data_IF_781694728871
#
_entry.id   IF_781694728871
#
_cell.length_a   1.000
_cell.length_b   1.000
_cell.length_c   1.000
_cell.angle_alpha   90.00
_cell.angle_beta   90.00
_cell.angle_gamma   90.00
#
_symmetry.space_group_name_H-M   'P 1'
#
loop_
_entity.id
_entity.type
_entity.pdbx_description
1 polymer ?
#
# COMPACT_ATOMS: atom_id res chain seq x y z
N UNK A 1 23.88 35.98 -21.53
CA UNK A 1 23.25 35.81 -22.49
C UNK A 1 23.17 37.26 -23.25
N UNK A 2 22.25 38.36 -22.13
CA UNK A 2 22.16 39.72 -22.81
C UNK A 2 23.12 40.39 -22.94
N UNK A 3 24.85 40.35 -22.78
CA UNK A 3 26.04 40.75 -23.02
C UNK A 3 26.29 40.31 -24.00
N UNK A 4 26.66 39.06 -24.05
CA UNK A 4 26.81 38.69 -25.72
C UNK A 4 26.14 39.15 -26.75
N UNK A 5 24.81 38.69 -26.08
CA UNK A 5 23.92 39.61 -27.64
C UNK A 5 24.35 40.95 -28.15
N UNK A 6 24.67 42.04 -27.34
CA UNK A 6 25.32 43.06 -27.15
C UNK A 6 26.85 43.36 -27.87
N UNK A 7 27.31 42.31 -27.36
CA UNK A 7 29.16 42.13 -28.36
C UNK A 7 29.03 41.63 -29.64
N UNK A 8 27.69 40.41 -29.72
CA UNK A 8 27.92 40.50 -31.30
C UNK A 8 27.64 41.29 -32.56
N UNK A 9 26.77 42.59 -31.49
CA UNK A 9 25.79 43.53 -32.62
C UNK A 9 27.49 44.68 -32.45
N UNK A 10 28.11 44.75 -31.70
CA UNK A 10 29.84 45.22 -32.00
C UNK A 10 31.01 44.86 -32.68
N UNK A 11 30.12 43.72 -33.19
CA UNK A 11 31.48 43.02 -34.39
C UNK A 11 32.65 42.55 -33.44
N UNK A 12 32.64 42.30 -32.04
CA UNK A 12 33.40 41.38 -31.48
C UNK A 12 32.87 40.22 -31.03
N UNK A 13 33.06 39.27 -32.28
CA UNK A 13 32.54 38.10 -32.22
C UNK A 13 32.84 37.28 -30.92
N UNK A 14 34.90 37.30 -30.49
CA UNK A 14 35.63 36.18 -29.67
C UNK A 14 34.98 36.07 -28.55
N UNK A 15 34.94 37.28 -27.90
CA UNK A 15 34.23 38.29 -26.63
C UNK A 15 32.76 37.76 -26.40
N UNK A 16 31.94 37.44 -27.59
CA UNK A 16 30.67 37.23 -27.10
C UNK A 16 30.83 35.44 -27.18
N UNK A 17 31.61 35.34 -27.52
CA UNK A 17 31.36 33.44 -28.00
C UNK A 17 32.11 33.39 -26.21
N UNK A 18 33.02 34.30 -25.92
CA UNK A 18 33.38 33.55 -24.46
C UNK A 18 32.64 33.55 -23.27
N UNK A 19 31.80 34.72 -23.37
CA UNK A 19 30.21 35.05 -22.77
C UNK A 19 29.41 34.15 -22.53
N UNK A 20 29.38 33.59 -24.11
CA UNK A 20 28.24 32.62 -24.55
C UNK A 20 28.74 31.38 -23.80
N UNK A 21 29.91 30.87 -23.50
CA UNK A 21 30.80 29.43 -22.89
C UNK A 21 30.42 29.83 -21.45
N UNK A 22 30.33 30.98 -20.88
CA UNK A 22 30.27 31.30 -19.24
C UNK A 22 29.10 31.21 -18.97
N UNK A 23 28.01 32.03 -19.51
CA UNK A 23 27.05 31.80 -19.12
C UNK A 23 26.05 29.92 -19.68
N UNK A 24 26.60 29.41 -20.27
CA UNK A 24 26.34 28.12 -20.41
C UNK A 24 26.85 27.22 -19.18
N UNK A 25 28.07 27.13 -19.17
CA UNK A 25 28.92 26.65 -17.71
C UNK A 25 27.62 27.10 -15.99
N UNK A 26 27.48 28.39 -16.42
CA UNK A 26 26.56 28.90 -15.07
C UNK A 26 25.33 28.23 -15.27
N UNK A 27 24.90 28.17 -16.52
CA UNK A 27 23.28 27.55 -16.66
C UNK A 27 24.02 25.56 -15.95
N UNK A 28 24.83 25.68 -16.82
CA UNK A 28 24.98 23.84 -16.23
C UNK A 28 25.02 23.61 -14.94
N UNK A 29 26.05 24.63 -14.08
CA UNK A 29 26.27 24.51 -12.51
C UNK A 29 24.81 24.94 -11.57
N UNK A 30 24.05 25.48 -12.31
CA UNK A 30 22.81 25.87 -11.59
C UNK A 30 21.64 24.57 -12.02
N UNK A 31 21.16 24.16 -13.20
CA UNK A 31 20.90 22.88 -13.43
C UNK A 31 21.43 21.79 -12.24
N UNK A 32 22.67 21.21 -12.16
CA UNK A 32 23.26 20.32 -11.26
C UNK A 32 22.44 21.11 -9.85
N UNK A 33 22.84 21.94 -9.04
CA UNK A 33 22.53 22.56 -8.11
C UNK A 33 20.83 22.33 -7.56
N UNK A 34 19.94 22.64 -8.84
CA UNK A 34 18.88 22.27 -8.92
C UNK A 34 18.15 20.59 -8.81
N UNK A 35 18.91 20.03 -9.58
CA UNK A 35 18.97 18.45 -9.85
C UNK A 35 19.26 18.26 -8.01
N UNK A 36 20.48 18.99 -7.57
CA UNK A 36 20.71 17.80 -6.27
C UNK A 36 19.91 18.51 -5.30
N UNK A 37 19.08 19.57 -5.28
CA UNK A 37 18.12 20.22 -4.46
C UNK A 37 16.77 19.12 -4.35
N UNK A 38 16.48 18.83 -5.92
CA UNK A 38 15.38 18.22 -6.12
C UNK A 38 15.17 16.77 -5.48
N UNK A 39 16.46 15.98 -5.20
CA UNK A 39 16.46 14.91 -5.14
C UNK A 39 16.33 14.84 -3.79
N UNK A 40 17.17 15.95 -3.16
CA UNK A 40 17.17 16.03 -1.26
C UNK A 40 15.76 16.49 -0.87
N UNK A 41 14.68 17.35 -1.55
CA UNK A 41 12.85 17.74 -1.38
C UNK A 41 12.06 16.19 -1.59
N UNK A 42 12.72 15.44 -2.77
CA UNK A 42 12.05 14.28 -2.86
C UNK A 42 12.20 13.51 -2.08
N UNK A 43 13.72 12.93 -1.59
CA UNK A 43 13.61 11.93 -0.43
C UNK A 43 12.76 12.76 0.53
N UNK A 44 12.97 13.94 1.47
CA UNK A 44 12.06 13.90 2.72
C UNK A 44 10.70 14.06 1.98
N UNK A 45 10.47 14.14 1.04
CA UNK A 45 8.59 13.60 0.97
C UNK A 45 8.46 12.58 1.00
N UNK A 46 9.40 11.76 0.26
CA UNK A 46 8.88 9.94 0.23
C UNK A 46 9.19 9.39 2.21
N UNK A 47 9.94 9.84 2.82
CA UNK A 47 9.89 9.63 3.98
C UNK A 47 8.84 10.08 4.41
N UNK A 48 8.25 11.16 4.75
CA UNK A 48 7.55 11.97 5.19
C UNK A 48 6.04 10.83 4.91
N UNK A 49 5.68 10.98 3.63
CA UNK A 49 4.79 9.81 2.86
C UNK A 49 4.52 8.44 3.71
N UNK A 50 6.15 7.45 4.14
CA UNK A 50 6.04 6.79 4.32
C UNK A 50 5.60 6.71 5.77
N UNK A 51 6.03 7.56 6.90
CA UNK A 51 5.65 8.36 7.98
C UNK A 51 4.46 7.97 8.12
N UNK A 52 3.75 8.98 7.30
CA UNK A 52 2.40 9.11 7.41
C UNK A 52 1.52 8.05 7.37
N UNK A 53 2.35 7.15 6.44
CA UNK A 53 1.11 5.87 5.63
C UNK A 53 1.64 5.05 7.05
N UNK A 54 2.82 4.35 7.61
CA UNK A 54 2.77 3.42 8.80
C UNK A 54 1.98 4.21 9.63
N UNK A 55 1.55 5.34 10.27
CA UNK A 55 0.69 5.80 11.41
C UNK A 55 -0.85 5.56 10.85
N UNK A 56 -1.20 5.46 9.55
CA UNK A 56 -2.82 5.12 9.05
C UNK A 56 -2.78 3.88 9.80
N UNK A 57 -1.67 2.78 8.70
CA UNK A 57 -1.96 1.84 9.14
C UNK A 57 -1.78 0.67 10.35
N UNK A 58 -1.38 1.95 11.42
CA UNK A 58 -0.84 1.39 12.88
C UNK A 58 -2.73 1.46 13.20
N UNK A 59 -3.01 2.51 13.25
CA UNK A 59 -3.96 3.28 13.48
C UNK A 59 -5.38 2.02 13.26
N UNK A 60 -5.39 1.90 12.25
CA UNK A 60 -6.17 0.99 11.44
C UNK A 60 -5.89 -0.80 12.32
N UNK A 61 -5.19 -1.06 12.57
CA UNK A 61 -4.29 -2.48 12.93
C UNK A 61 -4.74 -2.22 14.70
N UNK A 62 -4.77 -1.05 15.48
CA UNK A 62 -5.52 -0.81 16.50
C UNK A 62 -7.03 -0.93 16.65
N UNK A 63 -7.46 -0.68 15.70
CA UNK A 63 -8.95 -0.24 15.72
C UNK A 63 -9.52 -1.51 15.33
N UNK A 64 -9.04 -2.12 14.34
CA UNK A 64 -9.20 -3.83 14.02
C UNK A 64 -9.23 -4.67 15.57
N UNK A 65 -8.34 -4.54 15.94
CA UNK A 65 -7.71 -5.43 16.76
C UNK A 65 -8.64 -5.26 18.36
N UNK A 66 -9.25 -3.81 18.46
CA UNK A 66 -10.72 -3.81 19.24
C UNK A 66 -11.60 -4.59 18.69
N UNK A 67 -11.94 -4.14 17.50
CA UNK A 67 -13.43 -4.94 17.24
C UNK A 67 -13.40 -5.95 17.02
N UNK A 68 -12.03 -6.68 16.45
CA UNK A 68 -12.28 -8.59 16.64
C UNK A 68 -12.36 -8.98 18.07
N UNK A 69 -11.67 -8.32 18.99
CA UNK A 69 -11.72 -8.87 20.83
C UNK A 69 -13.21 -8.64 20.76
N UNK A 70 -13.63 -7.58 20.38
CA UNK A 70 -15.50 -7.44 21.03
C UNK A 70 -16.21 -8.05 20.03
N UNK A 71 -16.27 -8.16 19.11
CA UNK A 71 -16.74 -9.54 18.16
C UNK A 71 -16.82 -11.06 18.71
N UNK A 72 -15.61 -11.02 19.07
CA UNK A 72 -15.39 -12.65 19.95
C UNK A 72 -16.26 -12.80 21.48
N UNK A 73 -16.12 -11.29 22.05
CA UNK A 73 -17.21 -11.46 23.10
C UNK A 73 -18.27 -11.19 22.68
N UNK A 74 -18.76 -10.98 21.93
CA UNK A 74 -20.33 -10.93 21.65
C UNK A 74 -21.01 -12.24 20.97
N UNK A 75 -20.52 -12.95 20.23
CA UNK A 75 -20.57 -14.34 20.02
C UNK A 75 -20.55 -15.15 20.97
N UNK A 76 -19.46 -14.95 22.15
CA UNK A 76 -20.16 -15.84 23.43
C UNK A 76 -20.83 -15.31 24.36
N UNK A 77 -22.18 -14.30 24.29
CA UNK A 77 -23.09 -13.66 24.74
C UNK A 77 -24.20 -14.78 25.05
N UNK A 78 -24.44 -15.21 26.01
CA UNK A 78 -25.65 -15.70 26.80
C UNK A 78 -26.60 -15.31 27.57
N UNK A 79 -27.94 -15.33 27.27
CA UNK A 79 -28.42 -15.10 28.39
C UNK A 79 -30.34 -14.64 27.78
N UNK A 80 -31.57 -14.42 28.40
CA UNK A 80 -32.54 -13.93 27.98
C UNK A 80 -32.71 -12.70 27.48
N UNK A 81 -31.66 -11.58 27.25
CA UNK A 81 -31.87 -10.30 26.44
C UNK A 81 -30.40 -10.33 25.36
N UNK A 82 -30.39 -11.78 24.88
CA UNK A 82 -29.00 -11.70 23.95
C UNK A 82 -29.48 -10.73 22.62
N UNK A 83 -30.32 -11.38 21.96
CA UNK A 83 -30.45 -10.63 20.70
C UNK A 83 -30.80 -9.23 20.61
N UNK A 84 -30.90 -8.69 21.45
CA UNK A 84 -31.09 -7.43 21.49
C UNK A 84 -29.90 -6.33 22.27
N UNK A 85 -29.29 -6.76 22.90
CA UNK A 85 -27.85 -6.56 23.03
C UNK A 85 -26.79 -6.85 22.14
N UNK A 86 -26.96 -8.58 21.57
CA UNK A 86 -26.10 -8.14 20.16
C UNK A 86 -26.82 -7.42 19.51
N UNK A 87 -27.59 -7.55 18.34
CA UNK A 87 -28.01 -6.20 17.59
C UNK A 87 -27.86 -4.55 17.88
N UNK A 88 -27.58 -3.93 19.19
CA UNK A 88 -27.07 -2.73 19.44
C UNK A 88 -25.75 -3.05 19.65
N UNK A 89 -25.12 -3.79 20.07
CA UNK A 89 -23.63 -4.06 20.30
C UNK A 89 -22.76 -4.10 18.82
N UNK A 90 -23.56 -4.81 17.91
CA UNK A 90 -23.23 -5.47 16.61
C UNK A 90 -22.98 -3.98 15.43
N UNK A 91 -24.47 -3.43 15.60
CA UNK A 91 -24.48 -1.62 15.07
C UNK A 91 -23.25 -0.98 15.99
N UNK A 92 -22.93 -1.07 16.86
CA UNK A 92 -21.44 0.06 16.97
C UNK A 92 -20.72 -0.36 16.86
N UNK A 93 -20.24 -1.99 16.87
CA UNK A 93 -19.18 -2.01 16.37
C UNK A 93 -19.20 -2.01 14.94
N UNK A 94 -20.22 -1.87 13.86
CA UNK A 94 -19.77 -1.65 12.45
C UNK A 94 -19.59 -0.14 12.27
N UNK A 95 -20.20 0.94 13.30
CA UNK A 95 -19.49 2.00 12.84
C UNK A 95 -18.31 2.06 13.65
N UNK A 96 -17.84 1.62 14.53
CA UNK A 96 -16.16 1.72 14.63
C UNK A 96 -15.63 0.89 13.16
N UNK A 97 -15.90 -0.39 12.94
CA UNK A 97 -15.31 -1.02 11.27
C UNK A 97 -15.52 -0.36 10.46
N UNK A 98 -16.21 0.87 10.30
CA UNK A 98 -16.29 1.88 9.21
C UNK A 98 -15.21 2.85 8.94
N UNK A 99 -14.69 3.17 10.35
CA UNK A 99 -13.47 4.12 10.79
C UNK A 99 -12.19 3.18 10.11
N UNK A 100 -12.02 1.94 9.96
CA UNK A 100 -10.55 1.46 9.35
C UNK A 100 -10.79 1.68 7.78
N UNK A 101 -12.15 1.36 7.37
CA UNK A 101 -12.33 1.69 6.13
C UNK A 101 -11.95 2.83 5.50
N UNK A 102 -12.79 3.99 6.03
CA UNK A 102 -12.75 4.97 5.66
C UNK A 102 -10.97 5.83 6.13
N UNK A 103 -10.19 4.99 6.95
CA UNK A 103 -8.86 5.09 7.36
C UNK A 103 -8.07 4.47 6.26
N UNK A 104 -8.52 3.64 5.64
CA UNK A 104 -7.68 2.59 4.58
C UNK A 104 -7.86 3.32 3.06
N UNK A 105 -8.83 4.37 2.88
CA UNK A 105 -9.39 4.99 1.51
C UNK A 105 -8.67 6.20 2.09
N UNK A 106 -8.01 6.99 3.22
CA UNK A 106 -7.55 8.19 3.09
C UNK A 106 -5.63 7.63 2.79
N UNK A 107 -5.60 6.75 3.37
CA UNK A 107 -4.09 5.75 2.91
C UNK A 107 -3.86 5.85 1.93
N UNK A 108 -4.79 4.84 1.13
CA UNK A 108 -4.84 4.98 -0.67
C UNK A 108 -4.60 6.25 -1.18
N UNK A 109 -5.33 8.05 -1.21
CA UNK A 109 -4.83 9.06 -1.15
C UNK A 109 -3.50 9.33 -1.37
N UNK A 110 -2.33 8.77 -0.42
CA UNK A 110 -1.32 9.08 -0.34
C UNK A 110 -0.57 8.12 -1.43
N UNK A 111 -0.88 6.86 -1.82
CA UNK A 111 -0.12 5.76 -2.54
C UNK A 111 -0.75 6.21 -3.88
N UNK A 112 -1.62 7.15 -4.19
CA UNK A 112 -1.61 7.46 -5.73
C UNK A 112 -1.15 8.59 -6.21
N UNK A 113 -0.31 8.88 -5.48
CA UNK A 113 0.75 10.44 -5.70
C UNK A 113 1.48 9.64 -6.27
N UNK A 114 1.97 9.05 -6.28
CA UNK A 114 3.50 8.33 -5.53
C UNK A 114 3.78 7.09 -7.07
N UNK A 115 2.96 6.67 -7.30
CA UNK A 115 3.12 5.85 -8.63
C UNK A 115 4.20 4.38 -9.04
N UNK A 116 4.39 4.41 -8.21
CA UNK A 116 5.88 3.93 -7.63
C UNK A 116 5.26 2.20 -7.71
N UNK A 117 4.47 1.59 -6.23
CA UNK A 117 4.34 0.41 -6.06
C UNK A 117 3.06 0.39 -6.49
N UNK A 118 3.20 -1.36 -7.29
CA UNK A 118 1.85 -1.73 -7.58
C UNK A 118 1.44 -2.76 -6.50
N UNK A 119 1.83 -3.45 -5.67
CA UNK A 119 0.97 -4.07 -5.11
C UNK A 119 0.77 -4.10 -3.59
N UNK A 120 1.53 -2.58 -3.30
CA UNK A 120 0.74 -2.01 -1.60
C UNK A 120 -0.80 -1.44 -2.24
N UNK A 121 -0.50 -0.50 -3.27
CA UNK A 121 -1.81 -0.19 -3.44
C UNK A 121 -3.22 -1.16 -2.91
N UNK A 122 -2.51 -2.23 -4.13
CA UNK A 122 -3.77 -3.20 -4.12
C UNK A 122 -3.89 -3.88 -2.78
N UNK A 123 -2.69 -4.30 -2.24
CA UNK A 123 -3.11 -4.61 -0.44
C UNK A 123 -4.16 -3.93 0.08
N UNK A 124 -3.84 -3.02 0.01
CA UNK A 124 -4.62 -1.86 0.94
C UNK A 124 -6.30 -2.09 0.13
N UNK A 125 -6.53 -1.96 -0.88
CA UNK A 125 -7.51 -1.93 -1.31
C UNK A 125 -8.80 -3.07 -1.11
N UNK A 126 -7.68 -4.85 -0.92
CA UNK A 126 -8.61 -5.66 -0.71
C UNK A 126 -8.75 -5.68 0.72
N UNK A 127 -8.06 -4.92 1.73
CA UNK A 127 -8.15 -4.14 3.22
C UNK A 127 -9.72 -3.41 3.48
N UNK A 128 -9.42 -2.64 2.50
CA UNK A 128 -10.69 -1.78 2.63
C UNK A 128 -12.00 -2.29 1.98
N UNK A 129 -12.03 -3.35 1.21
CA UNK A 129 -12.99 -4.01 1.01
C UNK A 129 -13.28 -4.87 1.88
N UNK A 130 -12.20 -5.49 2.23
CA UNK A 130 -12.83 -6.73 3.79
C UNK A 130 -13.35 -6.29 5.10
N UNK A 131 -12.84 -4.40 5.17
CA UNK A 131 -13.47 -4.04 6.55
C UNK A 131 -14.85 -3.53 5.88
N UNK A 132 -15.35 -2.99 4.59
CA UNK A 132 -16.74 -3.14 4.07
C UNK A 132 -17.61 -4.08 4.42
N UNK A 133 -16.89 -5.01 3.55
CA UNK A 133 -17.93 -6.94 4.07
C UNK A 133 -17.83 -6.80 5.41
N UNK A 134 -16.95 -6.93 6.54
CA UNK A 134 -17.24 -6.78 7.97
C UNK A 134 -18.47 -5.53 8.82
N UNK A 135 -18.73 -4.40 7.75
CA UNK A 135 -19.35 -3.45 8.38
C UNK A 135 -20.85 -4.06 7.90
N UNK A 136 -20.96 -4.40 6.74
CA UNK A 136 -22.24 -4.97 6.32
C UNK A 136 -22.65 -6.37 7.16
N UNK A 137 -21.98 -7.21 7.56
CA UNK A 137 -22.08 -8.34 8.43
C UNK A 137 -22.16 -7.64 9.84
N UNK A 138 -21.82 -7.30 10.46
CA UNK A 138 -21.93 -6.58 11.80
C UNK A 138 -23.42 -5.39 12.04
N UNK A 139 -23.73 -5.10 10.52
CA UNK A 139 -25.23 -4.58 10.61
C UNK A 139 -26.25 -5.57 10.78
N UNK A 140 -25.78 -6.57 10.10
CA UNK A 140 -26.73 -7.31 10.18
C UNK A 140 -26.26 -8.74 11.03
N UNK A 141 -25.76 -7.94 12.31
CA UNK A 141 -25.33 -8.68 13.63
C UNK A 141 -24.71 -10.22 13.53
N UNK A 142 -24.37 -10.12 12.49
CA UNK A 142 -23.24 -11.38 12.23
C UNK A 142 -21.97 -11.39 12.51
N UNK A 143 -21.78 -12.06 13.83
CA UNK A 143 -20.68 -11.99 14.62
C UNK A 143 -19.34 -13.28 14.85
N UNK A 144 -20.28 -13.85 13.59
CA UNK A 144 -20.00 -15.30 13.62
C UNK A 144 -18.43 -15.90 13.11
N UNK A 145 -17.48 -17.09 13.17
CA UNK A 145 -16.60 -17.40 13.17
C UNK A 145 -15.98 -16.85 11.59
N UNK A 146 -17.26 -16.42 10.84
CA UNK A 146 -16.53 -16.07 9.27
C UNK A 146 -16.18 -14.66 9.20
N UNK A 147 -17.39 -14.06 10.49
CA UNK A 147 -16.82 -12.76 10.54
C UNK A 147 -15.59 -12.22 11.37
N UNK A 148 -15.53 -13.38 12.23
CA UNK A 148 -14.11 -13.10 12.68
C UNK A 148 -12.65 -13.67 11.99
N UNK A 149 -13.00 -14.38 11.35
CA UNK A 149 -12.02 -14.33 10.37
C UNK A 149 -11.69 -13.76 9.10
N UNK A 150 -12.51 -12.85 9.11
CA UNK A 150 -12.28 -11.76 7.90
C UNK A 150 -11.76 -10.64 8.69
N UNK A 151 -11.85 -9.98 9.84
CA UNK A 151 -11.37 -9.50 10.43
C UNK A 151 -9.86 -9.88 10.74
N UNK A 152 -9.09 -11.35 11.12
CA UNK A 152 -7.99 -11.62 11.81
C UNK A 152 -7.07 -11.71 10.13
N UNK A 153 -7.80 -11.87 8.95
CA UNK A 153 -7.21 -11.68 7.73
C UNK A 153 -6.91 -9.97 7.62
N UNK A 154 -7.82 -9.23 7.72
CA UNK A 154 -7.66 -8.04 7.64
C UNK A 154 -6.11 -7.39 8.53
N UNK A 155 -6.58 -7.82 10.14
CA UNK A 155 -5.21 -7.71 10.72
C UNK A 155 -3.71 -8.18 10.25
N UNK A 156 -3.58 -9.92 9.71
CA UNK A 156 -2.66 -9.91 9.12
C UNK A 156 -2.31 -9.34 7.70
N UNK A 157 -3.01 -8.84 7.13
CA UNK A 157 -2.59 -7.81 6.05
C UNK A 157 -2.34 -6.10 6.51
N UNK A 158 -2.33 -5.65 7.54
CA UNK A 158 -2.33 -4.50 8.09
C UNK A 158 -0.78 -5.02 8.68
N UNK A 159 -0.66 -6.11 9.06
CA UNK A 159 0.80 -6.42 10.01
C UNK A 159 1.60 -6.27 9.09
N UNK A 160 1.96 -7.39 7.91
CA UNK A 160 2.64 -7.32 6.65
C UNK A 160 2.57 -5.90 5.98
N UNK A 161 1.89 -5.15 5.56
CA UNK A 161 1.89 -3.84 5.21
C UNK A 161 3.07 -2.99 6.14
N UNK A 162 2.65 -2.59 7.45
CA UNK A 162 3.33 -2.36 8.54
C UNK A 162 4.93 -2.75 8.48
N UNK A 163 5.06 -3.95 8.47
CA UNK A 163 6.20 -4.17 8.73
C UNK A 163 6.97 -4.40 6.94
N UNK A 164 6.57 -4.21 6.08
CA UNK A 164 7.68 -3.62 4.45
C UNK A 164 7.56 -2.31 4.76
N UNK A 165 6.73 -1.29 5.21
CA UNK A 165 7.66 0.32 5.68
C UNK A 165 8.72 0.53 6.13
N UNK A 166 8.21 -0.77 7.57
CA UNK A 166 9.41 -0.47 8.28
C UNK A 166 10.94 -0.85 8.22
N UNK A 167 11.10 -1.94 6.95
CA UNK A 167 12.24 -2.26 6.15
C UNK A 167 12.64 -0.98 5.61
N UNK A 168 11.51 -0.64 4.48
CA UNK A 168 12.08 0.30 3.79
C UNK A 168 12.43 1.59 4.89
N UNK A 169 12.03 2.05 5.52
CA UNK A 169 12.48 2.98 6.48
C UNK A 169 14.08 2.92 7.16
N UNK A 170 13.79 1.46 7.25
CA UNK A 170 15.65 0.93 7.86
C UNK A 170 16.35 1.54 6.88
N UNK A 171 16.07 0.35 6.13
CA UNK A 171 17.32 0.24 4.34
C UNK A 171 17.88 2.19 4.14
N UNK A 172 16.76 3.07 4.32
CA UNK A 172 16.46 4.60 3.61
C UNK A 172 17.61 5.29 4.82
N UNK A 173 17.36 4.73 6.17
CA UNK A 173 18.41 5.05 7.10
C UNK A 173 19.71 4.96 7.15
N UNK A 174 19.88 3.46 6.78
CA UNK A 174 21.27 2.92 6.81
C UNK A 174 22.03 3.12 5.63
N UNK A 175 21.48 3.89 4.52
CA UNK A 175 21.91 4.65 3.62
C UNK A 175 22.27 5.68 3.42
N UNK A 176 21.64 6.70 4.41
CA UNK A 176 21.62 7.93 4.71
C UNK A 176 23.41 8.16 5.88
N UNK A 177 23.12 7.18 6.65
CA UNK A 177 24.69 7.02 7.51
C UNK A 177 25.55 6.26 6.89
N UNK A 178 25.87 5.47 5.69
CA UNK A 178 26.40 5.20 4.88
C UNK A 178 27.02 6.38 4.14
N UNK A 179 26.44 6.83 3.76
CA UNK A 179 26.96 7.98 2.56
C UNK A 179 27.50 9.12 3.63
N UNK A 180 27.03 9.50 5.07
CA UNK A 180 27.72 10.37 5.70
C UNK A 180 29.15 9.72 6.40
N UNK A 181 29.57 8.35 6.37
CA UNK A 181 30.60 7.60 6.65
C UNK A 181 31.75 7.46 4.89
N UNK A 182 31.49 7.76 4.35
CA UNK A 182 32.07 7.40 2.85
C UNK A 182 31.93 9.27 2.72
N UNK A 183 33.36 10.27 2.38
CA UNK A 183 33.14 11.38 2.05
C UNK A 183 32.92 11.48 0.26
N UNK A 184 32.52 12.84 0.23
CA UNK A 184 32.10 12.85 -0.96
C UNK A 184 32.40 12.08 -2.13
N UNK A 185 32.79 10.80 -2.64
CA UNK A 185 32.86 9.56 -3.94
C UNK A 185 31.77 9.99 -4.72
N UNK A 186 32.02 10.75 -5.90
CA UNK A 186 31.86 11.10 -7.00
C UNK A 186 30.84 9.79 -7.82
N UNK A 187 29.89 9.33 -7.43
CA UNK A 187 28.73 8.73 -7.88
C UNK A 187 27.40 8.46 -8.58
N UNK A 188 28.04 9.61 -10.16
CA UNK A 188 27.33 9.85 -11.01
C UNK A 188 26.76 8.63 -11.75
N UNK A 189 26.00 7.82 -9.95
CA UNK A 189 25.29 6.46 -10.73
C UNK A 189 23.51 7.62 -10.63
N UNK A 190 22.96 7.49 -11.67
CA UNK A 190 21.46 7.75 -11.77
C UNK A 190 20.68 6.77 -10.70
N UNK A 191 20.84 7.56 -9.84
CA UNK A 191 19.70 6.68 -8.69
C UNK A 191 18.15 6.76 -9.06
N UNK A 192 18.06 5.55 -9.68
CA UNK A 192 16.93 4.72 -10.80
C UNK A 192 15.93 5.18 -8.94
N UNK A 193 14.46 5.87 -9.57
CA UNK A 193 13.91 6.66 -8.58
C UNK A 193 13.22 5.15 -7.54
N UNK A 194 13.38 5.37 -6.31
CA UNK A 194 13.90 4.37 -5.39
C UNK A 194 12.26 4.05 -5.29
N UNK A 195 11.00 3.18 -5.58
CA UNK A 195 9.99 2.66 -5.42
C UNK A 195 9.81 3.05 -3.94
N UNK A 196 8.49 3.52 -3.17
CA UNK A 196 8.25 3.89 -2.44
C UNK A 196 8.24 2.26 -1.32
N UNK A 197 7.95 0.88 -1.97
CA UNK A 197 8.33 -0.37 -1.32
C UNK A 197 9.52 -1.02 -2.25
N UNK A 198 10.20 -1.37 -1.51
CA UNK A 198 11.46 -2.23 -1.95
C UNK A 198 10.67 -3.37 -2.89
N UNK A 199 11.42 -4.10 -3.92
CA UNK A 199 10.82 -5.29 -4.32
C UNK A 199 10.52 -6.52 -3.81
N UNK A 200 11.40 -6.65 -2.83
CA UNK A 200 11.20 -7.74 -1.84
C UNK A 200 9.94 -7.85 -0.95
N UNK A 201 9.62 -6.50 -0.77
CA UNK A 201 8.15 -5.81 0.20
C UNK A 201 7.72 -6.11 -0.36
N UNK A 202 7.03 -5.89 -1.82
CA UNK A 202 6.28 -6.36 -3.01
C UNK A 202 6.14 -7.82 -3.36
N UNK A 203 7.00 -8.25 -3.29
CA UNK A 203 6.92 -9.51 -3.29
C UNK A 203 6.05 -10.43 -2.09
N UNK A 204 6.92 -10.06 -0.60
CA UNK A 204 5.89 -10.25 0.27
C UNK A 204 5.00 -10.36 0.37
N UNK A 205 4.00 -8.72 -0.04
CA UNK A 205 2.97 -8.43 -0.68
C UNK A 205 1.98 -9.26 -1.12
N UNK A 206 2.59 -9.22 -2.60
CA UNK A 206 1.44 -10.70 -3.30
C UNK A 206 1.62 -11.95 -2.80
N UNK A 207 2.49 -12.42 -1.55
CA UNK A 207 2.80 -13.83 -1.07
C UNK A 207 1.51 -13.45 -0.23
N UNK A 208 1.33 -12.99 1.02
CA UNK A 208 0.56 -12.99 1.38
C UNK A 208 -1.14 -12.45 1.05
N UNK A 209 -1.29 -11.93 0.11
CA UNK A 209 -2.19 -11.76 -0.83
C UNK A 209 -2.95 -12.96 -1.35
N UNK A 210 -2.02 -14.17 -1.49
CA UNK A 210 -2.54 -15.28 -2.31
C UNK A 210 -2.27 -15.99 -1.33
N UNK A 211 -2.54 -16.13 -0.17
CA UNK A 211 -1.98 -16.83 0.89
C UNK A 211 -3.48 -16.57 1.44
N UNK A 212 -3.99 -15.51 1.90
CA UNK A 212 -5.34 -14.91 1.97
C UNK A 212 -6.18 -15.62 0.89
N UNK A 213 -6.59 -15.52 -0.49
CA UNK A 213 -7.20 -16.45 -1.19
C UNK A 213 -7.28 -17.58 -1.05
N UNK A 214 -5.95 -18.28 -0.84
CA UNK A 214 -5.58 -19.61 -0.93
C UNK A 214 -6.76 -20.21 0.39
N UNK A 215 -6.60 -19.79 1.69
CA UNK A 215 -7.31 -19.77 2.81
C UNK A 215 -8.90 -19.40 2.86
N UNK A 216 -9.24 -18.77 2.02
CA UNK A 216 -10.41 -18.42 1.61
C UNK A 216 -11.49 -19.63 0.67
N UNK A 217 -10.48 -19.29 -0.35
CA UNK A 217 -10.83 -20.94 -1.60
C UNK A 217 -10.72 -21.96 -0.73
N UNK A 218 -9.58 -22.31 0.38
CA UNK A 218 -10.16 -23.70 1.49
C UNK A 218 -11.27 -23.84 1.86
N UNK A 219 -11.62 -22.42 2.93
CA UNK A 219 -12.98 -22.38 3.91
C UNK A 219 -14.28 -22.39 2.89
N UNK A 220 -14.11 -22.05 1.92
CA UNK A 220 -15.20 -22.17 1.33
C UNK A 220 -15.19 -23.65 0.02
N UNK A 221 -14.32 -24.07 0.40
CA UNK A 221 -14.40 -25.92 -0.29
C UNK A 221 -14.81 -26.51 1.16
N UNK A 222 -14.67 -26.33 1.91
CA UNK A 222 -14.87 -26.68 3.61
C UNK A 222 -16.33 -26.70 3.74
N UNK A 223 -16.93 -25.92 3.27
CA UNK A 223 -18.13 -25.40 3.43
C UNK A 223 -19.04 -25.89 2.41
N UNK A 224 -18.67 -25.74 1.08
CA UNK A 224 -19.60 -26.43 0.28
C UNK A 224 -19.75 -28.10 0.38
N UNK A 225 -18.56 -28.46 0.67
CA UNK A 225 -18.30 -30.34 0.54
C UNK A 225 -19.49 -30.70 2.31
N UNK A 226 -19.91 -29.86 2.62
CA UNK A 226 -21.28 -30.19 3.56
C UNK A 226 -22.88 -31.17 3.15
N UNK A 227 -22.80 -30.95 2.04
CA UNK A 227 -22.96 -31.24 1.00
C UNK A 227 -22.78 -32.34 0.32
N UNK A 228 -24.23 -33.73 -0.52
CA UNK A 228 -23.51 -34.90 -0.95
C UNK A 228 -23.26 -34.45 -2.82
N UNK A 229 -22.23 -33.15 -2.81
CA UNK A 229 -21.56 -33.12 -3.77
C UNK A 229 -20.70 -33.40 -4.17
N UNK A 230 -20.62 -34.60 -5.00
CA UNK A 230 -19.22 -35.46 -5.52
C UNK A 230 -18.56 -34.76 -6.55
N UNK A 231 -19.41 -33.29 -7.25
CA UNK A 231 -18.73 -32.62 -7.89
C UNK A 231 -18.21 -31.04 -7.69
N UNK A 232 -18.30 -31.00 -6.36
CA UNK A 232 -17.55 -29.44 -6.14
C UNK A 232 -18.48 -28.69 -6.91
N UNK A 233 -19.83 -28.66 -7.19
CA UNK A 233 -20.52 -27.39 -7.34
C UNK A 233 -20.89 -26.58 -6.31
N UNK A 234 -20.42 -25.79 -6.29
CA UNK A 234 -21.07 -24.63 -5.28
C UNK A 234 -22.69 -24.00 -6.14
N UNK A 235 -24.01 -24.71 -5.26
CA UNK A 235 -24.78 -24.39 -5.64
C UNK A 235 -25.58 -23.58 -4.76
N UNK A 236 -25.26 -22.70 -3.57
CA UNK A 236 -25.53 -21.76 -3.07
C UNK A 236 -25.28 -20.80 -3.71
N UNK A 237 -25.78 -19.32 -3.97
CA UNK A 237 -26.25 -18.35 -5.07
C UNK A 237 -24.97 -17.62 -3.53
N UNK A 238 -25.05 -17.50 -2.43
CA UNK A 238 -24.22 -16.86 -1.32
C UNK A 238 -22.71 -17.75 -1.83
N UNK A 239 -22.10 -18.58 -1.45
CA UNK A 239 -21.02 -18.69 -1.94
C UNK A 239 -20.55 -18.71 -3.30
N UNK A 240 -21.31 -18.94 -4.31
CA UNK A 240 -21.10 -18.47 -6.04
C UNK A 240 -20.70 -17.26 -6.20
N UNK A 241 -20.94 -16.16 -5.41
CA UNK A 241 -20.98 -14.88 -5.39
C UNK A 241 -19.41 -14.63 -4.51
N UNK A 242 -18.81 -15.32 -3.27
CA UNK A 242 -18.21 -15.58 -2.93
C UNK A 242 -16.60 -15.82 -3.33
N UNK A 243 -17.38 -17.20 -4.40
CA UNK A 243 -15.98 -17.49 -5.46
C UNK A 243 -15.81 -16.63 -6.43
N UNK A 244 -16.71 -15.83 -6.53
CA UNK A 244 -16.23 -14.83 -8.12
C UNK A 244 -15.61 -13.72 -7.41
N UNK A 245 -15.95 -12.77 -6.00
CA UNK A 245 -14.63 -12.57 -5.97
C UNK A 245 -13.66 -13.00 -5.69
N UNK A 246 -13.27 -14.37 -5.02
CA UNK A 246 -12.04 -14.42 -5.21
C UNK A 246 -11.17 -14.84 -6.22
N UNK A 247 -12.00 -15.36 -7.18
CA UNK A 247 -11.43 -15.42 -8.89
C UNK A 247 -11.11 -14.24 -8.93
N UNK A 248 -11.55 -12.80 -9.12
CA UNK A 248 -11.32 -11.31 -9.75
C UNK A 248 -10.37 -11.30 -8.52
N UNK A 249 -10.01 -11.68 -7.27
CA UNK A 249 -8.84 -11.32 -6.54
C UNK A 249 -7.63 -11.79 -6.68
N UNK A 250 -7.63 -13.42 -7.83
CA UNK A 250 -6.71 -14.16 -8.16
C UNK A 250 -6.15 -13.32 -9.38
N UNK A 251 -7.29 -13.10 -10.39
CA UNK A 251 -7.09 -12.41 -11.48
C UNK A 251 -5.86 -10.99 -11.21
N UNK A 252 -6.41 -10.50 -10.23
CA UNK A 252 -6.11 -9.38 -9.77
C UNK A 252 -4.70 -9.06 -9.46
N UNK A 253 -3.91 -10.12 -8.47
CA UNK A 253 -2.77 -10.42 -7.81
C UNK A 253 -2.09 -11.13 -9.23
N UNK A 254 -2.17 -11.61 -10.19
CA UNK A 254 -1.50 -12.14 -11.19
C UNK A 254 -1.38 -10.90 -12.38
N UNK A 255 -2.53 -9.94 -12.50
CA UNK A 255 -2.04 -9.09 -13.21
C UNK A 255 -0.70 -7.97 -12.34
N UNK A 256 -0.89 -7.79 -11.01
CA UNK A 256 0.35 -7.20 -10.39
C UNK A 256 1.11 -7.68 -10.61
N UNK A 257 1.50 -9.24 -10.42
CA UNK A 257 2.36 -9.46 -10.46
C UNK A 257 3.06 -9.77 -11.61
N UNK A 258 2.53 -9.95 -12.70
CA UNK A 258 2.92 -9.89 -14.43
C UNK A 258 3.21 -8.45 -14.37
N UNK A 259 2.60 -7.54 -13.82
CA UNK A 259 3.13 -6.09 -14.22
C UNK A 259 4.87 -5.54 -13.31
N UNK A 260 4.49 -6.06 -12.24
CA UNK A 260 6.29 -6.05 -11.49
C UNK A 260 6.77 -6.61 -12.55
N UNK A 261 6.46 -7.91 -13.15
CA UNK A 261 7.78 -8.33 -13.77
C UNK A 261 8.50 -8.17 -14.69
N UNK A 262 7.39 -7.35 -15.19
CA UNK A 262 7.54 -6.11 -16.84
C UNK A 262 8.18 -5.20 -16.93
N UNK A 263 7.80 -4.60 -15.31
CA UNK A 263 8.77 -3.58 -14.92
C UNK A 263 10.45 -4.06 -14.63
N UNK A 264 10.50 -4.90 -13.93
CA UNK A 264 11.72 -5.55 -13.59
C UNK A 264 12.56 -5.73 -14.93
N UNK A 265 11.59 -6.11 -16.02
CA UNK A 265 12.67 -6.45 -17.62
C UNK A 265 13.07 -5.30 -18.19
N UNK A 266 12.40 -3.85 -17.92
CA UNK A 266 12.85 -2.69 -18.79
C UNK A 266 13.93 -2.18 -17.59
N UNK A 267 14.39 -2.41 -16.37
CA UNK A 267 15.81 -1.92 -15.89
C UNK A 267 16.99 -2.84 -15.90
#
# INVERSE_FOLDING_TARGET
>A
MQKAEKNLRAEKRKEAIEEQQQAEEELQQAIAELEKILMQLREEEIERTLVDLETRLKRMSEWETTIRQATEKLEKLSGEDKDRQLEIQASKLSTEQLKVAMEGQRAMLLLKDEGSSQAFPEALEQVIADAQLVVNRLVASDVSASTQSIQDEILGALDEMIESLQEVQKKRDEKKQQNQRQGPSDSGGQQQEESLVGKIAELRLIKTLQMRVNRRTGRLADESNQGEDLIGQVTDSRLQEELRELAKRQEKIQSVTRDILLEAAKQ
#
